data_IF_945842566181
#
_entry.id   IF_945842566181
#
_cell.length_a   1.000
_cell.length_b   1.000
_cell.length_c   1.000
_cell.angle_alpha   90.00
_cell.angle_beta   90.00
_cell.angle_gamma   90.00
#
_symmetry.space_group_name_H-M   'P 1'
#
loop_
_entity.id
_entity.type
_entity.pdbx_description
1 polymer ?
#
# COMPACT_ATOMS: atom_id res chain seq x y z
N UNK A 1 16.67 -41.32 -7.28
CA UNK A 1 16.13 -42.70 -7.10
C UNK A 1 16.95 -44.09 -7.23
N UNK A 2 16.59 -45.00 -5.84
CA UNK A 2 17.52 -46.08 -5.58
C UNK A 2 17.09 -47.36 -5.72
N UNK A 3 15.87 -47.97 -6.07
CA UNK A 3 15.31 -49.33 -6.69
C UNK A 3 14.99 -49.04 -8.53
N UNK A 4 15.40 -48.39 -9.59
CA UNK A 4 14.41 -48.75 -10.73
C UNK A 4 13.27 -49.17 -10.49
N UNK A 5 12.03 -48.63 -9.92
CA UNK A 5 11.21 -49.22 -9.94
C UNK A 5 9.84 -47.90 -10.39
N UNK A 6 9.36 -48.70 -11.69
CA UNK A 6 8.03 -47.77 -12.21
C UNK A 6 7.36 -47.44 -11.39
N UNK A 7 7.13 -46.10 -10.90
CA UNK A 7 5.67 -45.15 -10.42
C UNK A 7 4.54 -45.25 -11.37
N UNK A 8 3.19 -45.69 -11.54
CA UNK A 8 2.39 -45.45 -12.17
C UNK A 8 2.06 -43.92 -12.30
N UNK A 9 2.29 -42.96 -13.25
CA UNK A 9 2.63 -41.85 -13.68
C UNK A 9 0.91 -41.50 -14.16
N UNK A 10 0.20 -41.80 -14.48
CA UNK A 10 -1.17 -41.64 -15.32
C UNK A 10 -2.31 -41.70 -13.73
N UNK A 11 -1.94 -40.82 -12.90
CA UNK A 11 -2.98 -39.65 -12.18
C UNK A 11 -2.91 -38.75 -11.79
N UNK A 12 -4.08 -38.30 -12.99
CA UNK A 12 -3.96 -36.86 -13.01
C UNK A 12 -5.08 -36.46 -12.05
N UNK A 13 -4.56 -35.60 -10.95
CA UNK A 13 -5.60 -34.93 -10.64
C UNK A 13 -6.70 -34.02 -11.50
N UNK A 14 -7.95 -34.07 -10.22
CA UNK A 14 -9.43 -33.68 -10.85
C UNK A 14 -9.21 -32.23 -11.13
N UNK A 15 -9.67 -31.81 -12.10
CA UNK A 15 -9.85 -30.36 -12.39
C UNK A 15 -10.82 -29.38 -11.81
N UNK A 16 -11.01 -28.51 -11.04
CA UNK A 16 -11.82 -27.90 -9.67
C UNK A 16 -12.19 -26.47 -10.17
N UNK A 17 -11.58 -25.84 -11.41
CA UNK A 17 -11.96 -24.56 -11.25
C UNK A 17 -13.42 -23.65 -11.40
N UNK A 18 -14.13 -24.92 -11.99
CA UNK A 18 -15.03 -24.47 -11.59
C UNK A 18 -16.65 -24.59 -10.65
N UNK A 19 -15.43 -25.31 -9.98
CA UNK A 19 -16.47 -25.53 -8.70
C UNK A 19 -16.06 -24.61 -7.34
N UNK A 20 -15.36 -24.07 -7.79
CA UNK A 20 -14.81 -22.96 -6.35
C UNK A 20 -16.59 -21.87 -6.12
N UNK A 21 -15.80 -21.84 -4.72
CA UNK A 21 -17.76 -21.05 -3.81
C UNK A 21 -16.54 -19.73 -3.67
N UNK A 22 -17.22 -18.80 -3.91
CA UNK A 22 -16.89 -17.10 -3.65
C UNK A 22 -17.59 -16.68 -2.52
N UNK A 23 -17.62 -16.99 -1.46
CA UNK A 23 -18.69 -16.08 -0.35
C UNK A 23 -17.70 -14.52 0.51
N UNK A 24 -16.98 -14.23 -0.09
CA UNK A 24 -16.48 -12.51 0.62
C UNK A 24 -16.63 -11.66 -0.89
N UNK A 25 -17.83 -10.84 -0.09
CA UNK A 25 -18.50 -9.86 -1.03
C UNK A 25 -17.22 -8.61 -2.04
N UNK A 26 -17.58 -8.80 -3.03
CA UNK A 26 -16.45 -7.99 -3.71
C UNK A 26 -16.16 -6.34 -2.94
N UNK A 27 -15.81 -5.49 -3.80
CA UNK A 27 -15.80 -4.06 -3.15
C UNK A 27 -16.81 -3.32 -4.00
N UNK A 28 -17.58 -2.83 -3.08
CA UNK A 28 -19.09 -2.50 -4.01
C UNK A 28 -18.73 -0.70 -4.68
N UNK A 29 -18.35 0.12 -3.52
CA UNK A 29 -18.05 1.46 -3.85
C UNK A 29 -16.82 1.90 -3.07
N UNK A 30 -16.08 2.61 -3.36
CA UNK A 30 -15.61 3.75 -2.50
C UNK A 30 -15.35 5.11 -2.10
N UNK A 31 -15.75 6.29 -1.06
CA UNK A 31 -15.90 7.03 -0.92
C UNK A 31 -15.06 8.19 -0.08
N UNK A 32 -15.08 9.17 -0.12
CA UNK A 32 -14.31 10.07 0.93
C UNK A 32 -15.11 11.01 1.38
N UNK A 33 -14.68 11.23 2.78
CA UNK A 33 -16.32 12.91 3.05
C UNK A 33 -16.21 13.90 2.10
N UNK A 34 -17.41 14.74 2.46
CA UNK A 34 -17.53 15.94 1.62
C UNK A 34 -16.37 16.50 0.99
N UNK A 35 -15.44 17.48 0.04
CA UNK A 35 -14.44 18.44 0.22
C UNK A 35 -13.11 17.23 0.58
N UNK A 36 -13.04 16.36 0.76
CA UNK A 36 -11.73 15.10 1.06
C UNK A 36 -11.56 14.51 -0.09
N UNK A 37 -10.14 14.31 -1.10
CA UNK A 37 -10.40 13.65 -2.35
C UNK A 37 -9.51 12.48 -1.51
N UNK A 38 -9.15 11.37 -2.74
CA UNK A 38 -8.76 10.18 -2.79
C UNK A 38 -7.15 10.95 -2.44
N UNK A 39 -6.28 10.20 -1.72
CA UNK A 39 -4.75 10.69 -1.59
C UNK A 39 -4.80 12.00 -0.73
N UNK A 40 -5.71 12.40 -0.47
CA UNK A 40 -5.87 13.44 0.92
C UNK A 40 -5.10 12.56 2.30
N UNK A 41 -4.30 13.32 2.92
CA UNK A 41 -3.79 13.24 4.23
C UNK A 41 -4.79 13.43 5.18
N UNK A 42 -5.06 12.54 6.09
CA UNK A 42 -6.03 12.69 7.41
C UNK A 42 -5.32 12.41 8.75
N UNK A 43 -3.54 12.33 9.07
CA UNK A 43 -3.19 12.39 9.74
C UNK A 43 -1.51 12.72 9.19
N UNK A 44 -1.48 13.40 9.04
CA UNK A 44 0.68 13.92 8.58
C UNK A 44 1.15 13.70 9.54
N UNK A 45 2.44 13.89 9.15
CA UNK A 45 3.77 13.89 9.60
C UNK A 45 3.58 15.57 10.65
N UNK A 46 4.25 15.61 11.55
CA UNK A 46 4.47 16.79 12.39
C UNK A 46 5.11 17.87 11.81
N UNK A 47 4.76 18.97 11.14
CA UNK A 47 5.21 19.91 10.83
C UNK A 47 6.55 20.18 11.14
N UNK A 48 7.58 20.45 10.49
CA UNK A 48 9.00 20.91 10.97
C UNK A 48 10.07 19.69 11.66
N UNK A 49 9.53 18.71 11.52
CA UNK A 49 10.06 17.92 12.38
C UNK A 49 11.28 17.10 12.28
N UNK A 50 12.09 16.60 12.84
CA UNK A 50 12.93 15.98 12.53
C UNK A 50 13.47 14.11 13.28
N UNK A 51 13.65 13.09 12.24
CA UNK A 51 13.12 12.00 13.18
C UNK A 51 14.67 11.35 13.19
N UNK A 52 15.16 10.23 13.76
CA UNK A 52 16.64 9.79 14.32
C UNK A 52 16.06 8.67 13.51
N UNK A 53 17.10 8.21 13.20
CA UNK A 53 17.06 6.20 12.60
C UNK A 53 16.70 5.48 13.78
N UNK A 54 16.35 4.25 13.43
CA UNK A 54 15.54 3.29 14.34
C UNK A 54 14.26 3.83 14.91
N UNK A 55 13.90 5.02 14.58
CA UNK A 55 12.83 5.54 14.82
C UNK A 55 11.91 5.32 13.45
N UNK A 56 10.46 5.35 14.36
CA UNK A 56 9.30 4.90 13.28
C UNK A 56 8.44 6.49 13.04
N UNK A 57 8.06 6.56 11.56
CA UNK A 57 7.17 8.17 11.07
C UNK A 57 6.00 7.22 10.53
N UNK A 58 4.77 7.74 10.35
CA UNK A 58 3.90 7.69 9.75
C UNK A 58 3.08 8.48 9.37
N UNK A 59 2.50 8.32 8.75
CA UNK A 59 1.14 9.42 7.62
C UNK A 59 -0.08 8.47 7.65
N UNK A 60 -1.16 8.72 7.35
CA UNK A 60 -2.46 8.51 7.41
C UNK A 60 -3.39 9.30 6.15
N UNK A 61 -3.70 8.36 5.05
CA UNK A 61 -4.34 9.07 3.92
C UNK A 61 -5.61 8.24 4.06
N UNK A 62 -6.59 9.32 3.19
CA UNK A 62 -8.14 8.77 2.94
C UNK A 62 -7.73 7.80 1.43
N UNK A 63 -7.98 6.57 1.36
CA UNK A 63 -7.78 5.54 0.04
C UNK A 63 -8.96 4.70 -0.26
N UNK A 64 -9.24 4.36 -1.06
CA UNK A 64 -9.83 2.97 -1.42
C UNK A 64 -9.05 1.73 -1.08
N UNK A 65 -10.18 0.68 -1.08
CA UNK A 65 -9.68 -0.79 -0.95
C UNK A 65 -8.98 -0.99 -1.90
N UNK A 66 -7.62 -2.10 -1.44
CA UNK A 66 -6.74 -2.57 -2.32
C UNK A 66 -6.89 -3.74 -3.26
N UNK A 67 -8.15 -3.93 -3.10
CA UNK A 67 -8.71 -5.12 -4.16
C UNK A 67 -9.16 -4.39 -5.18
N UNK A 68 -9.03 -2.85 -5.73
CA UNK A 68 -9.72 -2.83 -6.90
C UNK A 68 -8.73 -2.79 -7.78
N UNK A 69 -7.54 -2.79 -7.19
CA UNK A 69 -6.31 -3.16 -8.16
C UNK A 69 -4.81 -3.57 -7.28
N UNK A 70 -4.43 -4.61 -7.48
CA UNK A 70 -3.54 -5.08 -6.90
C UNK A 70 -1.88 -4.43 -6.61
N UNK A 71 -1.94 -3.36 -7.45
CA UNK A 71 -0.90 -3.10 -8.01
C UNK A 71 0.60 -3.54 -8.20
N UNK A 72 0.56 -4.89 -8.98
CA UNK A 72 1.51 -6.13 -9.61
C UNK A 72 2.61 -4.88 -10.01
N UNK A 73 3.81 -5.60 -9.83
CA UNK A 73 5.02 -4.80 -10.51
C UNK A 73 4.79 -2.97 -10.02
N UNK A 74 3.98 -2.79 -8.99
CA UNK A 74 3.75 -1.48 -8.84
C UNK A 74 3.76 -1.24 -7.24
N UNK A 75 3.15 -0.20 -6.86
CA UNK A 75 3.64 0.02 -5.33
C UNK A 75 2.66 0.71 -4.88
N UNK A 76 2.21 0.01 -3.35
CA UNK A 76 1.06 1.65 -2.90
C UNK A 76 1.45 2.56 -2.06
N UNK A 77 2.98 2.48 -1.60
CA UNK A 77 3.19 2.93 -0.68
C UNK A 77 5.25 3.64 -0.94
N UNK A 78 5.73 4.40 -1.02
CA UNK A 78 7.19 4.99 -1.21
C UNK A 78 7.06 6.10 -0.22
N UNK A 79 8.80 6.03 0.32
CA UNK A 79 9.05 6.50 1.22
C UNK A 79 10.37 7.38 0.30
N UNK A 80 9.70 8.67 -0.30
CA UNK A 80 10.92 9.74 -1.38
C UNK A 80 11.56 10.37 -0.76
N UNK A 81 12.94 10.47 -1.11
CA UNK A 81 14.09 11.30 -0.98
C UNK A 81 14.61 12.61 -1.48
N UNK A 82 14.41 13.59 -0.74
CA UNK A 82 14.87 14.64 -1.66
C UNK A 82 16.42 15.13 -2.32
N UNK A 83 16.34 14.73 -3.83
CA UNK A 83 17.97 14.77 -4.27
C UNK A 83 17.45 16.07 -5.26
N UNK A 84 18.99 17.17 -5.14
CA UNK A 84 19.22 17.75 -5.82
C UNK A 84 17.51 18.57 -6.17
N UNK A 85 16.84 18.85 -5.66
CA UNK A 85 15.33 19.59 -5.82
C UNK A 85 14.44 18.17 -6.79
N UNK A 86 14.67 17.57 -6.65
CA UNK A 86 13.53 16.02 -6.93
C UNK A 86 13.68 15.52 -6.20
N UNK A 87 11.99 14.78 -5.79
CA UNK A 87 11.99 13.66 -5.21
C UNK A 87 12.06 11.86 -5.38
N UNK A 88 13.05 11.30 -5.46
CA UNK A 88 13.47 10.12 -5.41
C UNK A 88 12.87 9.09 -4.97
N UNK A 89 12.01 7.75 -5.14
CA UNK A 89 11.96 6.94 -4.50
C UNK A 89 13.52 6.16 -3.66
N UNK A 90 13.19 6.10 -2.46
CA UNK A 90 14.30 5.57 -1.58
C UNK A 90 13.88 3.90 -1.02
N UNK A 91 12.46 4.12 -0.68
CA UNK A 91 12.15 2.84 0.00
C UNK A 91 10.60 2.89 -0.58
N UNK A 92 9.88 1.12 -0.54
CA UNK A 92 8.83 0.88 -1.26
C UNK A 92 8.39 -0.30 -0.65
N UNK A 93 7.10 -0.51 -0.85
CA UNK A 93 6.46 -1.49 0.33
C UNK A 93 6.79 -2.85 -0.15
N UNK A 94 8.18 -3.19 -0.61
CA UNK A 94 9.14 -4.77 -0.71
C UNK A 94 9.85 -4.18 -0.01
N UNK A 95 10.27 -3.18 0.88
CA UNK A 95 11.22 -3.37 1.85
C UNK A 95 10.35 -3.50 3.29
N UNK A 96 11.39 -4.43 3.73
CA UNK A 96 10.87 -4.76 4.74
C UNK A 96 10.94 -2.91 6.51
N UNK A 97 11.07 -2.33 5.78
CA UNK A 97 11.28 -1.30 6.71
C UNK A 97 9.86 0.03 6.41
N UNK A 98 9.33 0.12 5.11
CA UNK A 98 7.74 0.04 5.34
C UNK A 98 7.18 -0.03 5.19
N UNK A 99 5.92 -0.08 5.80
CA UNK A 99 4.41 -0.97 5.93
C UNK A 99 3.31 -0.09 5.51
N UNK A 100 2.69 -0.59 4.47
CA UNK A 100 1.03 -0.33 4.03
C UNK A 100 0.40 -0.89 5.09
N UNK A 101 -0.52 -0.50 5.64
CA UNK A 101 -1.55 -0.45 6.91
C UNK A 101 -3.25 0.12 5.94
N UNK A 102 -3.73 -0.90 5.35
CA UNK A 102 -5.32 -0.68 5.13
C UNK A 102 -6.26 -0.50 6.45
N UNK A 103 -6.95 0.19 6.50
CA UNK A 103 -8.16 -0.01 7.40
C UNK A 103 -9.38 0.84 6.76
N UNK A 104 -10.19 0.23 7.84
CA UNK A 104 -11.26 0.69 7.79
C UNK A 104 -12.36 0.96 8.84
N UNK A 105 -13.25 1.78 9.22
CA UNK A 105 -14.03 2.34 10.24
C UNK A 105 -15.24 0.55 10.71
N UNK A 106 -15.35 0.24 9.52
CA UNK A 106 -16.73 -0.76 9.42
C UNK A 106 -16.35 -1.89 8.36
N UNK A 107 -17.03 -3.19 8.81
CA UNK A 107 -16.84 -4.71 7.60
C UNK A 107 -17.58 -3.51 5.93
N UNK A 108 -18.62 -2.63 6.25
CA UNK A 108 -19.81 -2.47 4.80
C UNK A 108 -19.29 -0.83 4.67
N UNK A 109 -18.28 -0.28 5.36
CA UNK A 109 -18.24 1.32 5.44
C UNK A 109 -17.05 1.73 3.80
N UNK A 110 -17.91 2.36 2.94
CA UNK A 110 -17.47 2.69 1.52
C UNK A 110 -15.90 3.72 1.92
N UNK A 111 -15.40 4.12 3.47
CA UNK A 111 -14.66 5.05 3.69
C UNK A 111 -13.44 4.04 4.01
N UNK A 112 -12.46 4.77 3.59
CA UNK A 112 -10.87 3.70 4.19
C UNK A 112 -9.60 4.10 4.41
N UNK A 113 -8.84 4.17 5.20
CA UNK A 113 -7.58 4.75 5.62
C UNK A 113 -6.33 3.52 5.38
N UNK A 114 -5.20 4.57 4.71
CA UNK A 114 -4.05 3.88 4.69
C UNK A 114 -2.94 4.51 5.36
N UNK A 115 -2.17 3.91 6.26
CA UNK A 115 -1.34 4.51 7.04
C UNK A 115 0.24 3.65 6.59
N UNK A 116 0.76 4.75 6.14
CA UNK A 116 2.11 4.48 5.71
C UNK A 116 2.84 4.60 7.07
N UNK A 117 3.82 3.45 7.31
CA UNK A 117 4.60 3.74 8.45
C UNK A 117 6.23 3.12 8.35
N UNK A 118 6.96 3.74 8.17
CA UNK A 118 8.53 3.57 7.78
C UNK A 118 9.52 3.81 9.78
N UNK A 119 9.95 2.11 9.52
CA UNK A 119 11.25 2.24 10.97
C UNK A 119 12.06 2.81 10.11
N UNK A 120 12.79 3.73 10.32
CA UNK A 120 14.09 4.52 9.38
C UNK A 120 14.94 3.25 9.57
N UNK A 121 15.62 3.02 8.89
CA UNK A 121 16.85 2.11 8.85
C UNK A 121 17.86 3.11 9.53
N UNK A 122 19.00 2.16 9.83
CA UNK A 122 20.11 3.03 10.67
C UNK A 122 20.92 3.48 9.84
N UNK A 123 21.18 2.41 8.45
CA UNK A 123 22.14 2.80 7.65
C UNK A 123 21.44 4.31 6.56
N UNK A 124 20.05 4.48 6.60
CA UNK A 124 19.24 5.44 6.09
C UNK A 124 20.06 6.58 5.90
N UNK A 125 20.41 7.21 4.63
CA UNK A 125 20.86 8.51 4.74
C UNK A 125 20.46 9.54 5.04
N UNK A 126 21.50 10.77 5.96
CA UNK A 126 20.69 11.46 6.62
C UNK A 126 20.01 12.67 5.28
N UNK A 127 18.84 13.51 5.80
CA UNK A 127 18.45 13.82 4.65
C UNK A 127 16.77 14.15 4.71
N UNK A 128 15.73 14.76 3.96
CA UNK A 128 14.87 15.07 3.53
C UNK A 128 13.60 14.33 2.97
N UNK A 129 13.01 13.58 3.54
CA UNK A 129 11.86 12.33 2.99
C UNK A 129 10.32 12.90 3.26
N UNK A 130 9.88 12.37 2.89
CA UNK A 130 8.09 12.29 2.47
C UNK A 130 7.72 10.67 2.23
N UNK A 131 6.63 10.89 2.26
CA UNK A 131 5.70 9.69 2.17
C UNK A 131 5.24 9.75 0.97
N UNK A 132 4.99 8.83 -0.26
CA UNK A 132 3.86 8.85 -1.03
C UNK A 132 3.07 7.61 -1.23
N UNK A 133 1.58 7.83 -1.35
CA UNK A 133 1.10 6.67 -1.29
C UNK A 133 0.16 6.54 -2.71
N UNK A 134 0.00 5.33 -3.50
CA UNK A 134 -0.69 5.60 -4.30
C UNK A 134 -1.81 4.15 -4.15
N UNK A 135 -2.83 4.56 -5.07
CA UNK A 135 -4.38 3.52 -5.01
C UNK A 135 -5.29 3.83 -6.06
N UNK A 136 -6.43 2.67 -5.80
CA UNK A 136 -7.21 2.50 -7.09
C UNK A 136 -8.79 2.42 -6.54
N UNK A 137 -9.15 3.61 -7.23
CA UNK A 137 -10.56 4.18 -6.13
C UNK A 137 -11.66 3.78 -7.23
N UNK A 138 -12.79 2.59 -6.74
CA UNK A 138 -14.14 1.86 -7.69
C UNK A 138 -15.54 3.37 -7.34
N UNK A 139 -15.42 4.19 -8.24
CA UNK A 139 -17.16 4.88 -7.80
C UNK A 139 -17.92 3.79 -7.74
N UNK A 140 -18.98 4.62 -7.74
CA UNK A 140 -20.32 4.26 -7.58
C UNK A 140 -20.85 3.45 -9.02
N UNK A 141 -20.64 4.50 -10.26
CA UNK A 141 -20.80 4.23 -11.34
C UNK A 141 -19.57 5.16 -12.09
N UNK A 142 -18.91 4.09 -13.03
CA UNK A 142 -17.59 4.37 -14.04
C UNK A 142 -16.87 3.41 -13.70
N UNK A 143 -15.54 3.54 -13.88
CA UNK A 143 -14.62 2.41 -14.42
C UNK A 143 -13.37 3.07 -13.01
N UNK A 144 -12.61 1.73 -12.33
CA UNK A 144 -11.55 2.15 -11.13
C UNK A 144 -10.98 3.55 -11.90
N UNK A 145 -10.57 4.13 -10.61
CA UNK A 145 -9.49 5.72 -10.84
C UNK A 145 -8.34 5.48 -10.12
N UNK A 146 -7.16 5.57 -10.58
CA UNK A 146 -5.73 5.26 -9.88
C UNK A 146 -5.48 7.39 -8.96
N UNK A 147 -5.07 7.58 -8.14
CA UNK A 147 -5.07 8.27 -7.24
C UNK A 147 -3.33 8.00 -6.55
N UNK A 148 -2.83 9.42 -6.43
CA UNK A 148 -1.43 9.48 -5.30
C UNK A 148 -1.70 10.70 -4.22
N UNK A 149 -1.16 10.47 -3.24
CA UNK A 149 -1.20 11.05 -1.75
C UNK A 149 0.42 11.28 -1.75
N UNK A 150 0.51 12.63 -0.40
CA UNK A 150 1.96 12.87 -0.89
C UNK A 150 2.03 13.47 0.73
N UNK A 151 2.42 13.07 1.91
CA UNK A 151 2.80 13.39 3.41
C UNK A 151 3.52 15.24 3.22
N UNK A 152 3.60 15.87 4.00
CA UNK A 152 4.76 16.63 4.52
C UNK A 152 5.91 16.11 4.60
N UNK A 153 6.97 16.75 4.44
CA UNK A 153 8.57 16.60 3.94
C UNK A 153 8.37 16.32 6.02
N UNK A 154 9.73 15.55 5.81
CA UNK A 154 10.72 15.55 7.12
C UNK A 154 11.91 15.22 7.28
N UNK A 155 12.47 15.71 8.43
CA UNK A 155 13.98 15.61 8.19
C UNK A 155 15.15 14.20 8.46
N UNK A 156 15.39 13.14 8.34
CA UNK A 156 16.23 12.42 9.65
C UNK A 156 17.67 12.70 9.57
N UNK A 157 17.67 12.27 10.60
CA UNK A 157 19.41 12.55 11.48
C UNK A 157 19.90 11.32 11.88
#
# INVERSE_FOLDING_TARGET
MLANKEVPTNFQPPDLLDRQIGLLPGVMFDSTPPGVKFGDVSSDVPANSTFRKGSTVNATFHTACPRNDLLTDGTFALVEKLEGGNWIPAYDDDDWSLRFKWSRPLRLSPRSFATLEWTIPEDAPSGVYRFRHFGASKPLIGSIKHFTGTSRAFAVR
#
